data_IF_547806373921
#
_entry.id   IF_547806373921
#
_cell.length_a   1.000
_cell.length_b   1.000
_cell.length_c   1.000
_cell.angle_alpha   90.00
_cell.angle_beta   90.00
_cell.angle_gamma   90.00
#
_symmetry.space_group_name_H-M   'P 1'
#
loop_
_entity.id
_entity.type
_entity.pdbx_description
1 polymer ?
#
# COMPACT_ATOMS: atom_id res chain seq x y z
N UNK A 1 24.47 2.00 -35.89
CA UNK A 1 23.18 2.53 -35.61
C UNK A 1 22.43 0.87 -35.21
N UNK A 2 22.74 1.31 -33.93
CA UNK A 2 21.96 -0.41 -33.24
C UNK A 2 21.13 -0.08 -31.92
N UNK A 3 19.90 0.93 -32.18
CA UNK A 3 19.01 0.86 -30.84
C UNK A 3 18.53 -0.24 -30.22
N UNK A 4 19.48 -1.02 -29.42
CA UNK A 4 19.35 -2.11 -28.20
C UNK A 4 18.28 -1.54 -27.36
N UNK A 5 17.06 -2.06 -27.79
CA UNK A 5 15.77 -1.84 -26.75
C UNK A 5 16.30 -3.05 -25.41
N UNK A 6 16.55 -2.32 -24.26
CA UNK A 6 16.69 -3.46 -22.95
C UNK A 6 15.20 -3.80 -22.81
N UNK A 7 14.94 -5.04 -23.15
CA UNK A 7 13.50 -5.99 -22.31
C UNK A 7 14.07 -5.87 -20.77
N UNK A 8 12.85 -5.27 -20.29
CA UNK A 8 12.06 -4.89 -18.74
C UNK A 8 12.09 -6.49 -18.42
N UNK A 9 13.55 -7.03 -18.10
CA UNK A 9 13.69 -8.05 -17.33
C UNK A 9 12.76 -8.10 -15.82
N UNK A 10 11.70 -8.99 -16.60
CA UNK A 10 10.78 -9.09 -14.94
C UNK A 10 11.33 -9.57 -13.83
N UNK A 11 11.89 -8.90 -13.17
CA UNK A 11 12.96 -9.66 -11.77
C UNK A 11 11.51 -10.42 -11.32
N UNK A 12 11.62 -11.33 -11.34
CA UNK A 12 10.42 -11.86 -10.13
C UNK A 12 10.90 -12.56 -8.98
N UNK A 13 10.73 -11.27 -8.32
CA UNK A 13 11.27 -11.93 -6.74
C UNK A 13 9.97 -12.47 -5.73
N UNK A 14 10.41 -13.76 -6.02
CA UNK A 14 9.84 -14.42 -4.81
C UNK A 14 9.31 -13.93 -3.61
N UNK A 15 8.76 -13.59 -3.08
CA UNK A 15 8.20 -13.49 -1.28
C UNK A 15 7.21 -13.91 -0.79
N UNK A 16 7.68 -15.22 -0.89
CA UNK A 16 6.93 -16.53 0.33
C UNK A 16 7.74 -16.34 1.48
N UNK A 17 6.44 -15.85 2.59
CA UNK A 17 6.43 -16.14 3.77
C UNK A 17 7.51 -15.69 4.39
N UNK A 18 7.36 -13.86 5.16
CA UNK A 18 7.39 -13.52 6.65
C UNK A 18 7.18 -12.45 6.31
N UNK A 19 6.02 -12.16 7.29
CA UNK A 19 5.58 -10.50 7.32
C UNK A 19 6.29 -10.46 8.47
N UNK A 20 7.39 -9.50 8.95
CA UNK A 20 7.89 -9.26 10.18
C UNK A 20 6.82 -8.36 11.27
N UNK A 21 6.65 -9.27 11.76
CA UNK A 21 5.73 -8.33 13.17
C UNK A 21 6.66 -7.42 14.32
N UNK A 22 7.95 -7.35 13.95
CA UNK A 22 8.79 -6.13 14.36
C UNK A 22 9.27 -5.14 13.18
N UNK A 23 9.45 -3.97 13.98
CA UNK A 23 10.43 -3.11 12.90
C UNK A 23 11.57 -3.48 12.02
N UNK A 24 11.28 -3.58 10.74
CA UNK A 24 12.19 -3.73 9.82
C UNK A 24 13.62 -3.57 10.34
N UNK A 25 14.85 -4.78 10.80
CA UNK A 25 16.18 -4.35 11.34
C UNK A 25 16.60 -3.33 10.16
N UNK A 26 17.67 -2.37 10.59
CA UNK A 26 18.11 -1.33 10.13
C UNK A 26 19.21 -1.62 8.75
N UNK A 27 19.49 -2.87 8.49
CA UNK A 27 20.12 -3.42 7.39
C UNK A 27 19.29 -3.86 6.91
N UNK A 28 18.16 -4.75 6.81
CA UNK A 28 16.83 -4.63 5.85
C UNK A 28 16.78 -3.32 5.30
N UNK A 29 16.45 -2.21 6.20
CA UNK A 29 16.46 -0.96 5.14
C UNK A 29 16.92 -0.67 4.16
N UNK A 30 18.49 -1.17 4.42
CA UNK A 30 19.51 -0.67 2.78
C UNK A 30 19.47 -1.17 1.67
N UNK A 31 18.02 -2.41 1.93
CA UNK A 31 18.05 -3.34 0.60
C UNK A 31 17.39 -3.02 -0.70
N UNK A 32 17.73 -2.79 -1.75
CA UNK A 32 17.52 -1.91 -3.06
C UNK A 32 16.45 -2.33 -3.13
N UNK A 33 15.54 -3.47 -2.89
CA UNK A 33 14.17 -3.59 -3.12
C UNK A 33 13.58 -2.38 -2.45
N UNK A 34 13.11 -2.65 -1.15
CA UNK A 34 13.05 -1.61 -0.05
C UNK A 34 13.05 -0.20 -0.77
N UNK A 35 13.88 0.30 -0.96
CA UNK A 35 14.46 1.36 -1.74
C UNK A 35 13.81 1.63 -2.68
N UNK A 36 13.94 0.76 -3.36
CA UNK A 36 12.98 0.98 -4.87
C UNK A 36 11.67 1.08 -4.81
N UNK A 37 10.88 0.07 -3.86
CA UNK A 37 9.86 0.31 -3.61
C UNK A 37 9.21 1.74 -2.42
N UNK A 38 9.84 2.06 -1.65
CA UNK A 38 9.33 3.21 -1.37
C UNK A 38 9.16 4.33 -2.20
N UNK A 39 10.50 4.23 -2.91
CA UNK A 39 10.67 5.58 -3.72
C UNK A 39 9.22 5.41 -4.88
N UNK A 40 8.74 4.12 -5.41
CA UNK A 40 7.67 4.01 -6.50
C UNK A 40 6.70 4.11 -5.50
N UNK A 41 6.21 4.28 -4.25
CA UNK A 41 4.76 4.29 -3.64
C UNK A 41 4.87 5.76 -3.15
N UNK A 42 5.87 6.30 -2.93
CA UNK A 42 6.26 7.84 -2.43
C UNK A 42 5.19 8.32 -3.10
N UNK A 43 4.58 9.32 -2.30
CA UNK A 43 3.25 10.22 -3.41
C UNK A 43 2.01 9.86 -4.03
N UNK A 44 2.40 8.54 -4.48
CA UNK A 44 0.99 8.38 -4.35
C UNK A 44 -0.62 8.18 -3.43
N UNK A 45 -1.55 8.19 -4.07
CA UNK A 45 -3.03 8.01 -3.47
C UNK A 45 -3.31 7.07 -3.19
N UNK A 46 -4.24 6.46 -2.26
CA UNK A 46 -4.83 5.54 -1.72
C UNK A 46 -6.39 6.22 -1.97
N UNK A 47 -7.30 5.41 -2.74
CA UNK A 47 -8.53 5.32 -3.07
C UNK A 47 -9.05 4.61 -2.27
N UNK A 48 -10.89 4.29 -2.41
CA UNK A 48 -11.09 3.21 -2.40
C UNK A 48 -11.95 2.85 -3.70
N UNK A 49 -12.00 1.28 -4.04
CA UNK A 49 -12.75 0.74 -5.19
C UNK A 49 -14.36 0.65 -4.89
N UNK A 50 -14.96 1.55 -4.73
CA UNK A 50 -16.68 1.18 -4.18
C UNK A 50 -17.22 1.69 -5.36
N UNK A 51 -16.40 2.48 -6.62
CA UNK A 51 -17.11 2.89 -7.63
C UNK A 51 -17.05 4.41 -7.83
N UNK A 52 -17.23 5.42 -6.42
CA UNK A 52 -16.65 6.93 -6.07
C UNK A 52 -15.73 7.28 -6.13
N UNK A 53 -14.52 6.34 -5.57
CA UNK A 53 -12.98 6.35 -5.92
C UNK A 53 -12.61 7.29 -4.31
N UNK A 54 -13.75 7.12 -3.33
CA UNK A 54 -13.22 7.67 -1.69
C UNK A 54 -12.02 8.01 -1.77
N UNK A 55 -11.22 9.17 -1.24
CA UNK A 55 -10.30 9.24 -1.26
C UNK A 55 -9.63 8.32 0.56
N UNK A 56 -8.96 8.26 0.02
CA UNK A 56 -8.39 6.87 1.93
C UNK A 56 -7.18 7.55 2.39
N UNK A 57 -6.45 8.50 1.48
CA UNK A 57 -5.22 9.48 2.16
C UNK A 57 -3.68 9.10 1.10
N UNK A 58 -2.99 9.29 1.09
CA UNK A 58 -1.53 9.61 0.66
C UNK A 58 -0.62 8.43 1.13
N UNK A 59 0.25 7.85 0.36
CA UNK A 59 1.60 7.48 0.66
C UNK A 59 2.97 8.63 0.97
N UNK A 60 2.90 8.97 2.08
CA UNK A 60 3.75 9.93 2.95
C UNK A 60 4.43 9.96 3.73
N UNK A 61 5.07 10.44 4.12
CA UNK A 61 5.96 10.40 5.82
C UNK A 61 4.91 10.71 7.22
N UNK A 62 5.25 9.92 7.73
CA UNK A 62 4.46 10.06 9.17
C UNK A 62 3.48 11.80 9.25
N UNK A 63 4.37 12.39 9.01
CA UNK A 63 3.83 14.10 9.69
C UNK A 63 3.19 14.86 8.97
N UNK A 64 3.10 14.43 7.25
CA UNK A 64 1.86 15.09 6.64
C UNK A 64 0.52 14.73 6.97
N UNK A 65 -0.42 15.61 6.93
CA UNK A 65 -1.74 15.90 7.30
C UNK A 65 -2.64 14.68 6.82
N UNK A 66 -2.64 14.62 5.05
CA UNK A 66 -2.69 13.35 4.52
C UNK A 66 -2.35 12.31 4.68
N UNK A 67 -1.26 11.84 5.28
CA UNK A 67 -0.71 10.43 5.30
C UNK A 67 -1.60 9.20 5.65
N UNK A 68 -1.44 8.50 5.15
CA UNK A 68 -1.89 7.20 5.59
C UNK A 68 -1.07 6.52 7.11
N UNK A 69 0.18 6.91 7.44
CA UNK A 69 0.89 6.94 8.39
C UNK A 69 0.63 7.81 9.59
N UNK A 70 0.50 8.93 9.07
CA UNK A 70 0.16 10.04 10.38
C UNK A 70 -1.20 8.97 11.02
N UNK A 71 -0.93 8.87 12.50
CA UNK A 71 -1.60 8.10 13.45
C UNK A 71 -2.71 9.23 14.55
N UNK A 72 -2.15 10.54 13.97
CA UNK A 72 -3.34 11.85 14.37
C UNK A 72 -3.84 12.63 13.28
N UNK A 73 -3.43 12.25 12.09
CA UNK A 73 -4.65 12.64 11.43
C UNK A 73 -5.78 11.46 10.80
N UNK A 74 -7.03 12.14 9.59
CA UNK A 74 -8.04 11.95 9.32
C UNK A 74 -7.60 10.52 8.57
N UNK A 75 -6.21 10.46 8.24
CA UNK A 75 -6.47 9.11 6.66
C UNK A 75 -5.59 8.23 7.64
N UNK A 76 -4.61 8.16 8.82
CA UNK A 76 -3.70 7.49 9.29
C UNK A 76 -4.22 6.93 11.04
N UNK A 77 -5.12 7.64 11.20
CA UNK A 77 -5.95 7.36 12.53
C UNK A 77 -6.64 6.03 12.49
N UNK A 78 -6.64 5.46 13.64
CA UNK A 78 -7.47 4.05 13.75
C UNK A 78 -8.72 4.16 14.41
N UNK A 79 -8.97 5.66 14.47
CA UNK A 79 -10.29 5.99 15.08
C UNK A 79 -11.38 6.91 13.64
N UNK A 80 -10.21 6.67 12.89
CA UNK A 80 -11.34 7.50 11.44
C UNK A 80 -12.17 6.82 10.87
N UNK A 81 -13.35 7.09 10.22
CA UNK A 81 -14.01 6.31 9.44
C UNK A 81 -13.49 5.93 7.75
N UNK A 82 -12.58 6.77 7.32
CA UNK A 82 -11.63 7.03 6.19
C UNK A 82 -10.78 5.81 6.43
N UNK A 83 -10.13 5.90 7.47
CA UNK A 83 -8.91 5.43 7.65
C UNK A 83 -8.84 3.81 6.89
N UNK A 84 -7.94 3.41 6.23
CA UNK A 84 -7.32 1.62 6.36
C UNK A 84 -7.06 1.29 7.53
N UNK A 85 -6.76 2.42 8.66
CA UNK A 85 -6.17 1.47 9.66
C UNK A 85 -7.11 1.64 10.85
N UNK A 86 -8.32 2.03 10.79
CA UNK A 86 -9.40 1.72 11.73
C UNK A 86 -10.23 0.09 11.27
N UNK A 87 -9.81 -0.58 12.14
CA UNK A 87 -11.16 -2.45 11.83
C UNK A 87 -12.54 -2.07 12.24
N UNK A 88 -12.95 -0.93 12.53
CA UNK A 88 -14.19 -0.44 12.35
C UNK A 88 -14.76 0.25 11.07
N UNK A 89 -13.86 0.72 10.24
CA UNK A 89 -14.05 1.34 9.26
C UNK A 89 -14.48 0.11 8.00
N UNK A 90 -15.19 0.36 7.04
CA UNK A 90 -15.08 -0.10 6.21
C UNK A 90 -14.34 -0.55 4.56
N UNK A 91 -13.05 0.87 5.26
CA UNK A 91 -11.97 0.26 4.41
C UNK A 91 -10.66 -0.05 5.25
N UNK A 92 -10.91 -0.46 6.34
CA UNK A 92 -10.08 -1.29 7.49
C UNK A 92 -10.27 -2.19 8.36
N UNK A 93 -11.67 -2.78 8.26
CA UNK A 93 -12.53 -3.96 8.33
C UNK A 93 -12.32 -5.39 7.62
N UNK A 94 -11.82 -6.42 8.65
CA UNK A 94 -11.39 -7.59 7.92
C UNK A 94 -12.88 -7.92 7.50
N UNK A 95 -13.98 -7.65 7.62
CA UNK A 95 -14.95 -8.01 7.09
C UNK A 95 -15.67 -7.50 5.61
N UNK A 96 -15.14 -6.20 5.91
CA UNK A 96 -15.84 -5.32 4.67
C UNK A 96 -15.10 -5.71 3.13
N UNK A 97 -16.12 -5.32 2.22
CA UNK A 97 -15.43 -5.70 0.71
C UNK A 97 -14.68 -4.64 0.42
N UNK A 98 -14.65 -3.92 0.94
CA UNK A 98 -13.90 -2.57 0.32
C UNK A 98 -12.45 -2.28 1.31
N UNK A 99 -12.16 -3.12 2.42
CA UNK A 99 -11.12 -3.65 3.14
C UNK A 99 -10.13 -3.66 2.71
N UNK A 100 -9.10 -2.71 3.29
CA UNK A 100 -7.55 -3.53 2.74
C UNK A 100 -7.05 -4.65 3.39
N UNK A 101 -7.74 -5.06 4.76
CA UNK A 101 -7.41 -6.13 5.70
C UNK A 101 -8.62 -7.20 5.45
N UNK A 102 -8.99 -7.01 4.31
CA UNK A 102 -10.10 -8.49 3.65
C UNK A 102 -9.09 -9.67 3.12
N UNK A 103 -8.90 -10.68 3.47
CA UNK A 103 -8.06 -11.81 2.96
C UNK A 103 -8.66 -12.17 1.50
N UNK A 104 -10.04 -11.63 1.32
CA UNK A 104 -11.04 -12.39 0.44
C UNK A 104 -11.66 -11.62 -0.44
N UNK A 105 -11.45 -10.52 -0.75
CA UNK A 105 -12.07 -9.09 -1.20
C UNK A 105 -11.03 -9.27 -2.46
N UNK A 106 -12.49 -8.44 -3.18
CA UNK A 106 -11.89 -8.66 -4.77
C UNK A 106 -11.82 -7.24 -5.07
N UNK A 107 -12.41 -6.38 -4.15
CA UNK A 107 -12.55 -5.20 -4.69
C UNK A 107 -12.14 -4.01 -3.12
N UNK A 108 -10.55 -4.62 -2.89
CA UNK A 108 -9.28 -3.52 -1.81
C UNK A 108 -9.30 -2.10 -2.45
N UNK A 109 -9.03 -1.70 -1.23
CA UNK A 109 -8.12 0.21 -2.25
C UNK A 109 -7.57 0.20 -3.33
N UNK A 110 -7.34 1.04 -3.97
CA UNK A 110 -6.57 1.19 -5.19
C UNK A 110 -5.64 1.96 -4.72
N UNK A 111 -4.14 1.56 -5.53
CA UNK A 111 -3.14 2.69 -5.31
C UNK A 111 -2.72 3.69 -6.56
N UNK A 112 -3.13 4.86 -6.48
CA UNK A 112 -2.74 5.68 -7.55
C UNK A 112 -1.80 6.99 -7.88
N UNK A 113 -0.98 6.28 -9.05
CA UNK A 113 -0.16 7.37 -8.96
C UNK A 113 -0.45 7.78 -10.56
N UNK A 114 0.06 9.26 -10.48
CA UNK A 114 0.05 10.18 -11.75
C UNK A 114 -1.11 9.56 -12.73
N UNK A 115 -2.24 9.82 -11.79
CA UNK A 115 -3.48 9.45 -12.58
C UNK A 115 -3.75 7.75 -12.84
N UNK A 116 -2.95 7.07 -12.50
CA UNK A 116 -2.49 5.69 -13.17
C UNK A 116 -2.86 4.64 -11.79
N UNK A 117 -3.69 3.36 -12.04
CA UNK A 117 -3.60 2.88 -11.25
C UNK A 117 -2.23 1.56 -10.86
N UNK A 118 -1.47 1.71 -10.37
CA UNK A 118 -0.41 1.19 -9.64
C UNK A 118 0.05 -0.40 -8.93
N UNK A 119 -1.25 -0.28 -8.22
CA UNK A 119 -1.97 -1.39 -7.65
C UNK A 119 -2.81 -1.68 -7.11
N UNK A 120 -3.13 -2.60 -6.29
CA UNK A 120 -4.29 -2.52 -4.78
C UNK A 120 -3.91 -2.90 -3.53
N UNK A 121 -3.63 -2.02 -2.36
CA UNK A 121 -3.46 -2.18 -1.27
C UNK A 121 -4.39 -2.94 -0.33
N UNK A 122 -3.54 -4.47 -0.40
CA UNK A 122 -4.35 -5.36 0.45
C UNK A 122 -3.92 -6.60 0.95
N UNK A 123 -3.96 -7.29 2.05
CA UNK A 123 -3.63 -8.48 2.67
C UNK A 123 -4.34 -9.78 1.93
N UNK A 124 -4.89 -9.22 0.91
CA UNK A 124 -5.26 -10.74 -0.07
C UNK A 124 -3.85 -11.33 -0.92
N UNK A 125 -3.50 -12.13 -0.37
CA UNK A 125 -2.32 -12.50 -1.55
C UNK A 125 -2.51 -13.11 -2.82
N UNK A 126 -4.28 -13.40 -2.78
CA UNK A 126 -4.18 -14.08 -4.49
C UNK A 126 -4.78 -12.76 -5.39
N UNK A 127 -4.71 -11.74 -5.36
CA UNK A 127 -4.72 -10.62 -5.71
C UNK A 127 -3.77 -10.15 -6.53
N UNK A 128 -3.47 -10.44 -7.52
CA UNK A 128 -2.40 -9.70 -8.56
C UNK A 128 -2.09 -7.81 -8.31
N UNK A 129 -1.32 -7.85 -8.35
CA UNK A 129 -0.76 -6.65 -7.80
C UNK A 129 -0.96 -6.26 -6.91
N UNK A 130 -1.16 -6.74 -5.70
CA UNK A 130 -1.45 -6.19 -4.43
C UNK A 130 -0.40 -5.92 -3.31
N UNK A 131 -0.55 -4.72 -3.00
CA UNK A 131 0.94 -4.34 -1.85
C UNK A 131 -0.05 -4.47 -0.27
N UNK A 132 0.96 -5.41 0.58
CA UNK A 132 0.45 -5.19 1.78
C UNK A 132 0.18 -4.36 2.93
N UNK A 133 -0.75 -3.38 3.29
CA UNK A 133 -0.46 -2.32 4.04
C UNK A 133 0.38 -2.40 5.48
N UNK A 134 0.73 -3.54 5.63
CA UNK A 134 1.87 -4.18 6.92
C UNK A 134 3.00 -3.15 5.95
N UNK A 135 2.97 -4.26 5.32
CA UNK A 135 4.24 -3.75 4.36
C UNK A 135 4.68 -2.30 3.84
N UNK A 136 3.86 -1.37 3.68
CA UNK A 136 3.92 -0.24 3.37
C UNK A 136 4.19 0.64 4.52
N UNK A 137 3.30 0.54 5.73
CA UNK A 137 3.45 0.61 7.00
C UNK A 137 5.30 0.48 7.52
N UNK A 138 5.85 0.03 7.21
CA UNK A 138 7.76 -0.63 7.78
C UNK A 138 8.19 0.51 6.17
N UNK A 139 7.81 0.88 5.59
CA UNK A 139 8.34 1.50 4.67
C UNK A 139 8.97 3.05 5.07
N UNK A 140 7.73 3.85 6.08
CA UNK A 140 7.18 4.75 6.14
C UNK A 140 7.16 5.25 7.07
#
# INVERSE_FOLDING_TARGET
MYKLFLPIMLLSILIMGCIPDSPLDPDETSNPTYITTQFIMQGAKVVSNDGTDTFLGEITGKYNSNSIFNNYGIYGSKYSVTSIWNPYSIYGSKYSIYSAFNDYTITPPQIIKNNTRIGYLTTNKHLHGGVSPNLLKSLF
#
